data_IF_360053931961
#
_entry.id   IF_360053931961
#
_cell.length_a   1.000
_cell.length_b   1.000
_cell.length_c   1.000
_cell.angle_alpha   90.00
_cell.angle_beta   90.00
_cell.angle_gamma   90.00
#
_symmetry.space_group_name_H-M   'P 1'
#
loop_
_entity.id
_entity.type
_entity.pdbx_description
1 polymer ?
#
# COMPACT_ATOMS: atom_id res chain seq x y z
N UNK A 1 14.77 -4.30 17.41
CA UNK A 1 14.27 -4.20 18.52
C UNK A 1 14.12 -5.36 19.73
N UNK A 2 14.70 -5.99 20.33
CA UNK A 2 14.92 -7.24 21.02
C UNK A 2 13.41 -7.46 21.40
N UNK A 3 12.85 -8.76 21.33
CA UNK A 3 12.02 -9.93 21.50
C UNK A 3 11.55 -9.61 23.53
N UNK A 4 13.26 -10.41 23.96
CA UNK A 4 13.37 -10.53 25.21
C UNK A 4 14.35 -9.68 25.34
N UNK A 5 14.35 -9.00 26.75
CA UNK A 5 15.52 -8.30 27.77
C UNK A 5 16.44 -9.17 28.41
N UNK A 6 16.16 -10.47 28.67
CA UNK A 6 17.06 -11.64 29.52
C UNK A 6 17.69 -12.56 28.48
N UNK A 7 18.88 -12.96 28.96
CA UNK A 7 19.86 -14.04 28.06
C UNK A 7 19.44 -14.97 27.88
N UNK A 8 18.83 -14.99 29.17
CA UNK A 8 18.30 -16.27 30.00
C UNK A 8 16.75 -16.88 28.96
N UNK A 9 16.40 -15.89 28.34
CA UNK A 9 15.50 -16.37 27.47
C UNK A 9 15.89 -16.75 25.72
N UNK A 10 17.54 -16.56 25.51
CA UNK A 10 17.52 -17.01 24.19
C UNK A 10 17.54 -18.65 23.98
N UNK A 11 16.43 -18.71 22.87
CA UNK A 11 16.29 -20.11 22.52
C UNK A 11 14.79 -20.36 22.69
N UNK A 12 13.88 -19.28 23.33
CA UNK A 12 12.70 -19.83 23.91
C UNK A 12 11.78 -19.04 23.16
N UNK A 13 11.80 -18.37 21.99
CA UNK A 13 10.77 -17.78 20.92
C UNK A 13 9.91 -18.55 21.11
N UNK A 14 10.04 -19.97 19.99
CA UNK A 14 8.97 -20.84 19.61
C UNK A 14 8.28 -21.38 21.26
N UNK A 15 8.78 -21.76 22.06
CA UNK A 15 8.36 -22.24 23.30
C UNK A 15 7.13 -21.29 23.83
N UNK A 16 7.23 -19.74 23.24
CA UNK A 16 6.20 -18.70 23.45
C UNK A 16 5.10 -18.59 22.52
N UNK A 17 5.88 -19.29 20.97
CA UNK A 17 4.82 -19.14 20.29
C UNK A 17 4.09 -20.02 20.30
N UNK A 18 4.37 -21.35 20.72
CA UNK A 18 4.00 -22.43 20.93
C UNK A 18 2.54 -22.58 21.72
N UNK A 19 2.87 -21.64 23.18
CA UNK A 19 2.31 -21.94 24.59
C UNK A 19 1.14 -20.82 24.15
N UNK A 20 1.52 -19.57 23.13
CA UNK A 20 0.36 -19.07 22.54
C UNK A 20 -0.97 -19.32 21.37
N UNK A 21 0.02 -20.59 20.97
CA UNK A 21 -1.38 -21.02 19.93
C UNK A 21 -1.93 -22.35 20.78
N UNK A 22 -1.70 -22.49 21.76
CA UNK A 22 -2.05 -24.05 22.40
C UNK A 22 -1.68 -25.17 21.78
N UNK A 23 -0.29 -25.12 21.31
CA UNK A 23 0.41 -26.85 20.83
C UNK A 23 0.97 -26.94 21.61
N UNK A 24 2.60 -27.67 21.02
CA UNK A 24 3.47 -28.32 21.68
C UNK A 24 4.49 -27.35 20.24
N UNK A 25 5.64 -27.40 20.80
CA UNK A 25 6.40 -26.58 20.34
C UNK A 25 7.26 -27.52 18.85
N UNK A 26 7.07 -28.79 18.86
CA UNK A 26 7.08 -30.01 18.06
C UNK A 26 6.16 -30.04 17.09
N UNK A 27 5.06 -29.38 17.03
CA UNK A 27 3.93 -29.30 15.98
C UNK A 27 3.57 -27.82 14.88
N UNK A 28 4.69 -27.22 15.29
CA UNK A 28 4.85 -26.03 14.58
C UNK A 28 5.58 -26.24 13.32
N UNK A 29 5.02 -26.80 12.69
CA UNK A 29 5.28 -27.38 11.08
C UNK A 29 5.81 -25.73 9.77
N UNK A 30 5.47 -24.98 10.14
CA UNK A 30 5.74 -23.60 9.67
C UNK A 30 5.20 -22.30 10.15
N UNK A 31 5.61 -21.16 10.30
CA UNK A 31 5.02 -19.70 11.05
C UNK A 31 5.30 -18.86 9.90
N UNK A 32 4.50 -17.74 9.95
CA UNK A 32 4.15 -16.53 9.06
C UNK A 32 3.98 -15.54 10.55
N UNK A 33 4.92 -14.70 10.85
CA UNK A 33 5.08 -14.51 12.58
C UNK A 33 5.88 -12.56 12.18
N UNK A 34 5.03 -11.47 12.50
CA UNK A 34 5.10 -10.25 12.22
C UNK A 34 5.34 -9.67 12.87
N UNK A 35 5.80 -8.53 13.28
CA UNK A 35 6.15 -7.36 14.61
C UNK A 35 4.92 -6.46 14.06
N UNK A 36 4.36 -5.90 14.98
CA UNK A 36 3.20 -4.54 14.91
C UNK A 36 3.49 -3.39 15.65
N UNK A 37 3.41 -2.64 15.56
CA UNK A 37 3.19 -1.77 17.18
C UNK A 37 1.59 -1.25 17.34
N UNK A 38 1.43 -1.91 18.31
CA UNK A 38 0.24 -1.87 19.08
C UNK A 38 -0.33 -0.41 19.47
N UNK A 39 0.62 0.65 19.43
CA UNK A 39 -0.02 2.11 19.95
C UNK A 39 -1.00 2.36 18.74
N UNK A 40 -1.96 3.16 19.58
CA UNK A 40 -3.51 3.51 19.07
C UNK A 40 -2.75 4.50 18.01
N UNK A 41 -3.72 4.75 17.21
CA UNK A 41 -3.64 5.67 16.49
C UNK A 41 -4.30 7.16 17.32
N UNK A 42 -3.80 8.98 17.37
CA UNK A 42 -3.63 9.75 18.21
C UNK A 42 -4.20 10.63 17.09
N UNK A 43 -4.92 11.55 16.98
CA UNK A 43 -4.64 12.72 16.49
C UNK A 43 -4.42 13.88 17.54
N UNK A 44 -3.50 14.60 17.25
CA UNK A 44 -2.59 15.68 17.87
C UNK A 44 -2.55 17.29 17.09
N UNK A 45 -1.74 18.10 18.27
CA UNK A 45 -1.55 19.52 17.30
C UNK A 45 -2.48 20.36 18.15
N UNK A 46 -1.99 21.95 18.09
CA UNK A 46 -3.15 22.89 18.73
C UNK A 46 -4.27 22.93 18.00
N UNK A 47 -4.42 22.36 16.96
CA UNK A 47 -5.61 22.40 16.32
C UNK A 47 -6.35 21.02 15.58
N UNK A 48 -5.77 20.27 16.19
CA UNK A 48 -5.97 18.75 15.83
C UNK A 48 -5.43 18.58 14.14
N UNK A 49 -4.85 19.06 13.91
CA UNK A 49 -4.35 19.30 12.10
C UNK A 49 -3.86 18.11 12.03
N UNK A 50 -2.99 17.19 13.18
CA UNK A 50 -2.21 15.87 12.93
C UNK A 50 -2.74 14.59 13.66
N UNK A 51 -2.30 13.52 12.16
CA UNK A 51 -2.90 12.11 12.85
C UNK A 51 -1.55 11.33 12.91
N UNK A 52 -1.23 10.33 13.67
CA UNK A 52 -0.32 9.90 13.88
C UNK A 52 -0.81 8.31 14.64
N UNK A 53 -0.53 7.52 13.69
CA UNK A 53 -0.88 5.95 13.38
C UNK A 53 0.32 4.99 13.01
N UNK A 54 0.41 3.87 13.47
CA UNK A 54 1.30 2.29 12.20
C UNK A 54 0.36 2.42 11.33
N UNK A 55 1.14 2.39 10.21
CA UNK A 55 0.25 1.80 8.84
C UNK A 55 -0.51 2.74 8.17
N UNK A 56 -0.51 4.21 8.37
CA UNK A 56 -0.48 4.98 7.54
C UNK A 56 -0.05 5.38 6.15
N UNK A 57 0.69 4.77 6.16
CA UNK A 57 1.77 4.29 4.97
C UNK A 57 1.44 2.31 4.64
N UNK A 58 0.38 1.98 3.84
CA UNK A 58 -0.43 2.84 2.84
C UNK A 58 -2.00 2.53 3.12
N UNK A 59 -2.17 2.42 4.11
CA UNK A 59 -3.62 2.16 4.34
C UNK A 59 -4.17 3.60 4.38
N UNK A 60 -4.17 4.54 4.67
CA UNK A 60 -4.47 6.14 3.96
C UNK A 60 -4.84 5.64 2.51
N UNK A 61 -3.98 6.16 1.08
CA UNK A 61 -4.16 5.91 0.39
C UNK A 61 -5.40 5.11 -0.09
N UNK A 62 -5.31 3.51 0.14
CA UNK A 62 -5.85 2.47 0.04
C UNK A 62 -7.34 2.68 0.48
N UNK A 63 -7.88 3.85 1.92
CA UNK A 63 -8.31 3.72 2.56
C UNK A 63 -9.58 5.05 1.74
N UNK A 64 -8.80 5.98 0.75
CA UNK A 64 -9.12 7.56 0.72
C UNK A 64 -9.59 7.14 -0.93
N UNK A 65 -8.44 6.62 -1.96
CA UNK A 65 -8.84 5.92 -3.05
C UNK A 65 -10.14 5.16 -2.91
N UNK A 66 -10.47 4.35 -1.64
CA UNK A 66 -11.71 3.15 -2.08
C UNK A 66 -12.93 4.30 -1.85
N UNK A 67 -12.58 5.16 -1.00
CA UNK A 67 -14.13 6.11 -0.41
C UNK A 67 -14.54 7.07 -2.08
N UNK A 68 -12.85 7.41 -2.83
CA UNK A 68 -13.40 7.96 -3.85
C UNK A 68 -13.93 7.36 -5.16
N UNK A 69 -14.11 5.88 -4.76
CA UNK A 69 -14.35 4.71 -5.81
C UNK A 69 -16.23 4.94 -5.25
N UNK A 70 -16.38 4.79 -4.27
CA UNK A 70 -17.66 4.77 -3.91
C UNK A 70 -18.53 6.27 -3.86
N UNK A 71 -18.13 7.08 -3.94
CA UNK A 71 -18.63 8.51 -3.74
C UNK A 71 -18.35 9.05 -5.71
N UNK A 72 -17.59 8.07 -6.16
CA UNK A 72 -17.70 8.86 -7.65
C UNK A 72 -18.66 8.10 -8.84
N UNK A 73 -19.28 9.22 -9.35
CA UNK A 73 -20.27 8.97 -10.43
C UNK A 73 -19.89 8.82 -11.80
N UNK A 74 -19.68 7.30 -12.57
CA UNK A 74 -19.02 6.84 -13.15
C UNK A 74 -19.77 6.58 -14.48
N UNK A 75 -20.54 7.35 -15.31
CA UNK A 75 -21.58 6.15 -16.43
C UNK A 75 -20.61 5.70 -17.44
N UNK A 76 -19.34 6.28 -18.19
CA UNK A 76 -18.62 6.04 -18.82
C UNK A 76 -17.71 4.87 -19.00
N UNK A 77 -16.96 4.72 -17.62
CA UNK A 77 -15.71 3.54 -17.30
C UNK A 77 -16.09 2.26 -16.66
N UNK A 78 -15.85 1.93 -16.50
CA UNK A 78 -15.56 0.66 -15.23
C UNK A 78 -14.86 0.90 -14.21
N UNK A 79 -14.92 1.72 -13.18
CA UNK A 79 -14.13 1.96 -12.10
C UNK A 79 -14.18 0.56 -11.34
N UNK A 80 -12.02 0.48 -10.92
CA UNK A 80 -11.96 -0.84 -10.74
C UNK A 80 -11.36 0.19 -9.31
N UNK A 81 -10.72 -0.50 -8.03
CA UNK A 81 -10.15 -0.42 -7.13
C UNK A 81 -9.50 -1.58 -6.33
N UNK A 82 -7.81 -1.31 -6.48
CA UNK A 82 -7.46 -2.88 -5.66
C UNK A 82 -6.81 -2.21 -4.85
N UNK A 83 -6.38 -3.07 -3.36
CA UNK A 83 -5.16 -3.12 -3.07
C UNK A 83 -4.59 -4.11 -2.76
N UNK A 84 -3.26 -4.22 -3.15
CA UNK A 84 -2.26 -4.96 -3.44
C UNK A 84 -1.31 -5.54 -2.09
N UNK A 85 -1.11 -6.18 -1.94
CA UNK A 85 -0.40 -6.78 -0.53
C UNK A 85 1.46 -6.69 -0.95
N UNK A 86 2.01 -6.58 0.53
CA UNK A 86 3.58 -6.76 0.27
C UNK A 86 4.40 -5.93 -0.96
N UNK A 87 3.60 -4.68 -0.20
CA UNK A 87 4.64 -3.28 -1.37
C UNK A 87 6.15 -3.22 -0.32
N UNK A 88 6.21 -3.74 0.46
CA UNK A 88 7.06 -3.29 1.55
C UNK A 88 8.56 -4.42 1.11
N UNK A 89 7.48 -5.86 1.14
CA UNK A 89 8.88 -7.31 0.58
C UNK A 89 9.01 -7.03 -0.66
N UNK A 90 8.19 -6.48 -1.59
CA UNK A 90 8.56 -6.00 -2.65
C UNK A 90 7.15 -6.71 -4.10
N UNK A 91 7.05 -5.74 -5.04
CA UNK A 91 5.73 -5.70 -5.93
C UNK A 91 5.98 -7.02 -6.44
N UNK A 92 7.19 -7.66 -6.91
CA UNK A 92 7.88 -8.85 -7.56
C UNK A 92 7.04 -10.08 -6.69
N UNK A 93 6.45 -9.89 -5.43
CA UNK A 93 5.84 -10.85 -4.91
C UNK A 93 4.57 -11.85 -5.60
N UNK A 94 3.78 -12.91 -5.04
CA UNK A 94 2.83 -13.48 -5.99
C UNK A 94 1.46 -12.49 -5.49
N UNK A 95 1.68 -11.53 -4.26
CA UNK A 95 0.63 -11.37 -3.74
C UNK A 95 1.17 -9.48 -4.20
N UNK A 96 1.96 -9.04 -4.46
CA UNK A 96 2.47 -7.36 -5.16
C UNK A 96 1.84 -7.03 -6.07
N UNK A 97 1.73 -5.50 -6.39
CA UNK A 97 1.41 -4.81 -7.76
C UNK A 97 2.05 -5.55 -9.02
N UNK A 98 3.07 -5.92 -9.13
CA UNK A 98 3.84 -6.81 -9.99
C UNK A 98 3.43 -8.35 -10.73
N UNK A 99 2.44 -8.57 -9.80
CA UNK A 99 1.98 -10.09 -9.61
C UNK A 99 1.04 -9.90 -10.84
N UNK A 100 0.96 -11.25 -11.26
CA UNK A 100 -0.39 -11.51 -12.49
C UNK A 100 -1.78 -11.29 -12.13
N UNK A 101 -2.14 -10.99 -10.51
CA UNK A 101 -3.83 -11.28 -9.89
C UNK A 101 -4.36 -10.30 -10.86
N UNK A 102 -3.53 -8.58 -10.74
CA UNK A 102 -4.75 -7.42 -11.63
C UNK A 102 -5.18 -7.62 -12.67
N UNK A 103 -4.05 -8.34 -14.02
CA UNK A 103 -4.16 -8.99 -15.11
C UNK A 103 -4.99 -10.07 -15.19
N UNK A 104 -4.80 -10.87 -14.42
CA UNK A 104 -5.31 -12.37 -14.47
C UNK A 104 -6.86 -12.27 -14.14
N UNK A 105 -7.65 -11.39 -13.09
CA UNK A 105 -8.89 -10.86 -13.12
C UNK A 105 -9.23 -10.32 -13.77
N UNK A 106 -8.96 -9.35 -14.49
CA UNK A 106 -9.73 -8.23 -15.15
C UNK A 106 -9.71 -9.21 -16.70
N UNK A 107 -8.83 -10.01 -17.04
CA UNK A 107 -8.78 -10.97 -18.25
C UNK A 107 -10.04 -12.11 -18.16
N UNK A 108 -10.09 -12.25 -16.63
CA UNK A 108 -11.05 -13.31 -16.35
C UNK A 108 -12.56 -12.80 -16.50
N UNK A 109 -12.60 -11.89 -15.85
CA UNK A 109 -14.68 -10.87 -15.82
C UNK A 109 -14.56 -10.88 -17.12
N UNK A 110 -13.48 -10.24 -17.63
CA UNK A 110 -13.70 -10.06 -19.61
C UNK A 110 -14.45 -10.90 -20.19
N UNK A 111 -13.88 -12.22 -20.09
CA UNK A 111 -14.00 -13.78 -20.29
C UNK A 111 -15.24 -13.99 -19.74
N UNK A 112 -15.87 -13.25 -18.73
CA UNK A 112 -16.79 -14.15 -18.14
C UNK A 112 -17.94 -13.45 -18.96
N UNK A 113 -18.02 -12.27 -18.95
CA UNK A 113 -18.98 -11.39 -19.58
C UNK A 113 -19.12 -11.53 -21.31
N UNK A 114 -18.70 -12.77 -22.05
CA UNK A 114 -18.44 -13.01 -22.98
C UNK A 114 -17.30 -12.35 -24.27
N UNK A 115 -16.75 -11.43 -23.62
CA UNK A 115 -15.90 -10.83 -24.58
C UNK A 115 -14.58 -11.67 -24.58
N UNK A 116 -14.04 -11.11 -25.92
CA UNK A 116 -12.74 -11.94 -26.56
C UNK A 116 -11.37 -11.51 -25.72
N UNK A 117 -10.77 -12.23 -26.24
CA UNK A 117 -8.95 -11.50 -25.92
C UNK A 117 -8.74 -9.98 -26.05
N UNK A 118 -9.10 -10.37 -27.87
CA UNK A 118 -9.27 -8.67 -28.18
C UNK A 118 -9.81 -7.29 -27.76
N UNK A 119 -10.68 -7.68 -27.25
CA UNK A 119 -11.58 -6.95 -26.64
C UNK A 119 -11.08 -6.50 -24.92
N UNK A 120 -10.61 -7.46 -24.54
CA UNK A 120 -9.54 -7.18 -23.12
C UNK A 120 -8.40 -6.21 -23.31
N UNK A 121 -8.21 -6.43 -24.16
CA UNK A 121 -6.43 -5.75 -25.36
C UNK A 121 -7.03 -3.96 -25.20
N UNK A 122 -8.39 -3.96 -26.47
CA UNK A 122 -8.46 -3.03 -26.37
C UNK A 122 -9.37 -2.09 -25.24
N UNK A 123 -9.70 -2.70 -24.23
CA UNK A 123 -10.48 -2.54 -22.49
C UNK A 123 -9.10 -1.32 -21.90
N UNK A 124 -7.71 -2.30 -21.90
CA UNK A 124 -6.55 -2.16 -21.51
C UNK A 124 -6.04 -0.36 -21.92
N UNK A 125 -5.96 -0.64 -23.51
CA UNK A 125 -5.45 0.43 -23.98
C UNK A 125 -6.04 1.69 -24.06
N UNK A 126 -7.05 1.90 -23.40
CA UNK A 126 -8.74 2.92 -23.17
C UNK A 126 -8.14 3.18 -21.73
N UNK A 127 -7.73 2.20 -20.74
CA UNK A 127 -7.80 2.21 -19.78
C UNK A 127 -6.99 3.29 -19.33
N UNK A 128 -6.69 3.87 -18.06
CA UNK A 128 -5.89 5.39 -17.27
C UNK A 128 -5.83 4.15 -15.53
N UNK A 129 -5.17 3.74 -15.25
CA UNK A 129 -4.42 3.66 -14.00
C UNK A 129 -3.79 5.12 -13.05
N UNK A 130 -4.51 5.27 -11.96
CA UNK A 130 -3.86 5.65 -10.94
C UNK A 130 -3.71 4.99 -9.87
N UNK A 131 -2.13 5.29 -9.81
CA UNK A 131 -1.20 4.46 -8.44
C UNK A 131 -1.08 5.45 -7.19
N UNK A 132 -1.60 5.10 -6.37
CA UNK A 132 -1.96 5.87 -4.71
C UNK A 132 -0.98 5.19 -3.73
N UNK A 133 0.07 6.37 -3.19
CA UNK A 133 1.15 5.60 -2.28
C UNK A 133 1.23 7.52 -1.59
N UNK A 134 1.37 6.89 -0.49
CA UNK A 134 2.00 8.04 0.47
C UNK A 134 3.25 9.03 0.05
N UNK A 135 3.51 10.31 0.18
CA UNK A 135 4.10 10.81 0.27
C UNK A 135 5.07 11.65 1.07
N UNK A 136 6.50 11.45 1.18
CA UNK A 136 7.08 11.81 2.24
C UNK A 136 7.19 13.89 2.06
N UNK A 137 6.61 14.40 3.14
CA UNK A 137 6.54 15.76 3.57
C UNK A 137 7.90 16.05 3.74
N UNK A 138 8.39 17.23 3.18
CA UNK A 138 9.65 18.03 4.16
C UNK A 138 9.29 17.95 5.38
N UNK A 139 10.53 17.62 6.31
CA UNK A 139 11.22 16.97 7.82
C UNK A 139 11.23 18.44 7.99
N UNK A 140 10.99 18.85 9.34
CA UNK A 140 11.09 20.46 9.75
C UNK A 140 12.51 19.82 10.50
N UNK A 141 13.25 19.29 10.86
CA UNK A 141 14.59 19.12 11.56
C UNK A 141 15.70 18.37 10.63
N UNK A 142 15.18 17.81 9.18
CA UNK A 142 15.87 17.31 8.44
C UNK A 142 15.42 17.60 6.56
N UNK A 143 15.69 19.14 6.80
CA UNK A 143 15.11 19.54 5.20
C UNK A 143 15.71 19.51 3.62
N UNK A 144 17.19 19.12 4.71
CA UNK A 144 17.90 18.95 3.35
C UNK A 144 17.99 17.40 2.75
N UNK A 145 17.34 16.71 3.25
CA UNK A 145 16.75 15.18 2.57
C UNK A 145 15.76 15.59 1.74
N UNK A 146 14.88 16.78 1.68
CA UNK A 146 13.82 17.30 0.75
C UNK A 146 14.86 17.46 -0.28
N UNK A 147 13.98 17.48 -1.68
CA UNK A 147 14.31 18.42 -2.71
C UNK A 147 14.25 19.60 -2.64
N UNK A 148 15.67 20.43 -3.39
CA UNK A 148 15.42 21.67 -2.69
C UNK A 148 14.63 22.68 -3.52
N UNK A 149 14.02 22.24 -4.48
CA UNK A 149 12.72 22.79 -5.14
C UNK A 149 11.36 22.40 -4.53
N UNK A 150 11.37 21.15 -5.10
CA UNK A 150 9.76 20.42 -4.92
C UNK A 150 9.62 19.87 -3.47
N UNK A 151 9.32 21.00 -2.83
CA UNK A 151 8.88 20.43 -1.33
C UNK A 151 7.64 20.75 -0.73
N UNK A 152 6.98 18.97 -1.11
CA UNK A 152 5.81 18.89 -0.72
C UNK A 152 5.59 19.13 1.35
N UNK A 153 4.38 20.25 1.72
CA UNK A 153 3.96 20.09 2.98
C UNK A 153 3.03 19.11 3.33
N UNK A 154 3.05 18.98 4.52
CA UNK A 154 1.91 18.48 5.33
C UNK A 154 0.30 19.25 4.92
N UNK A 155 -0.31 18.63 5.04
CA UNK A 155 -1.53 19.11 4.74
C UNK A 155 -1.97 20.58 3.69
N UNK A 156 -1.05 20.15 2.87
CA UNK A 156 -0.83 20.96 1.92
C UNK A 156 -1.45 20.46 0.61
N UNK A 157 -2.49 19.34 0.43
CA UNK A 157 -2.69 18.67 -0.62
C UNK A 157 -2.04 17.31 -1.41
N UNK A 158 -2.34 16.65 -2.01
CA UNK A 158 -1.97 15.49 -2.69
C UNK A 158 -0.51 15.92 -3.31
N UNK A 159 0.09 15.33 -3.23
CA UNK A 159 1.80 14.80 -4.10
C UNK A 159 1.48 14.18 -5.13
N UNK A 160 1.46 15.12 -6.54
CA UNK A 160 1.53 14.23 -7.80
C UNK A 160 3.27 13.99 -8.20
N UNK A 161 3.73 12.90 -8.13
CA UNK A 161 4.66 12.02 -7.83
C UNK A 161 5.32 11.96 -9.70
N UNK A 162 6.38 12.42 -9.77
CA UNK A 162 7.40 12.13 -10.74
C UNK A 162 9.00 11.12 -10.64
N UNK A 163 8.93 10.54 -11.17
CA UNK A 163 10.12 9.40 -11.17
C UNK A 163 10.67 8.87 -12.58
N UNK A 164 11.44 9.12 -13.26
CA UNK A 164 12.07 8.81 -14.48
C UNK A 164 12.93 7.46 -14.10
N UNK A 165 13.27 7.10 -12.70
CA UNK A 165 13.41 5.67 -12.93
C UNK A 165 12.34 4.64 -12.66
N UNK A 166 11.35 4.99 -12.61
CA UNK A 166 10.37 4.02 -12.18
C UNK A 166 9.87 3.75 -13.31
N UNK A 167 8.49 2.77 -13.36
CA UNK A 167 8.22 2.02 -14.61
C UNK A 167 6.96 2.78 -14.96
N UNK A 168 6.35 3.61 -14.28
CA UNK A 168 5.16 4.32 -14.16
C UNK A 168 5.72 5.77 -14.80
N UNK A 169 5.51 6.19 -15.25
CA UNK A 169 5.34 7.74 -15.56
C UNK A 169 4.18 8.79 -15.87
N UNK A 170 4.28 9.76 -14.87
CA UNK A 170 3.04 10.55 -14.57
C UNK A 170 3.44 11.80 -15.31
N UNK A 171 2.83 12.04 -17.08
CA UNK A 171 3.26 13.03 -18.35
C UNK A 171 2.44 14.19 -17.58
N UNK A 172 2.53 15.29 -18.53
CA UNK A 172 1.93 16.55 -17.90
C UNK A 172 0.07 16.64 -18.78
N UNK A 173 -0.11 15.80 -19.14
CA UNK A 173 -1.61 15.29 -19.50
C UNK A 173 -2.26 14.70 -18.58
N UNK A 174 -1.63 13.41 -17.60
CA UNK A 174 -1.93 12.90 -16.51
C UNK A 174 -1.85 13.37 -15.33
N UNK A 175 -0.93 14.47 -15.27
CA UNK A 175 -0.82 15.00 -13.86
C UNK A 175 -2.29 16.20 -14.25
N UNK A 176 -2.51 16.73 -15.40
CA UNK A 176 -3.45 17.37 -14.89
C UNK A 176 -4.96 16.86 -15.12
N UNK A 177 -4.96 15.88 -15.72
CA UNK A 177 -6.46 15.47 -14.99
C UNK A 177 -6.99 15.03 -13.62
#
# INVERSE_FOLDING_TARGET
LPLYGLESAKGSFFKTVAEAAGVKEEDILGHDLFLYNRMPGTVWGSEEEFVSAPRLDDLQCAFSSMEGLIAGKNEKSICVHMVMDNEEVGSGTRQGAASTFLRDTLLRINLGLGRSYEDYLISLAKSFMISADNAHAIHPNYPEKADPVNRPHINAGIAVKYNANQKYCTDGISAAM
#
